data_IF_338994348559
#
_entry.id   IF_338994348559
#
_cell.length_a   1.000
_cell.length_b   1.000
_cell.length_c   1.000
_cell.angle_alpha   90.00
_cell.angle_beta   90.00
_cell.angle_gamma   90.00
#
_symmetry.space_group_name_H-M   'P 1'
#
loop_
_entity.id
_entity.type
_entity.pdbx_description
1 polymer ?
#
# COMPACT_ATOMS: atom_id res chain seq x y z
N UNK A 1 14.96 -46.67 5.63
CA UNK A 1 13.66 -46.55 5.03
C UNK A 1 12.99 -45.77 6.36
N UNK A 2 12.97 -44.29 6.09
CA UNK A 2 11.75 -43.20 7.09
C UNK A 2 10.95 -43.37 7.19
N UNK A 3 9.76 -44.09 7.68
CA UNK A 3 8.27 -43.86 8.48
C UNK A 3 8.15 -42.62 8.70
N UNK A 4 7.60 -42.10 7.83
CA UNK A 4 7.15 -40.69 8.05
C UNK A 4 6.07 -41.00 9.22
N UNK A 5 6.28 -40.44 9.71
CA UNK A 5 5.38 -39.84 11.48
C UNK A 5 4.38 -39.26 10.96
N UNK A 6 3.06 -40.56 10.95
CA UNK A 6 1.39 -39.89 10.87
C UNK A 6 1.20 -40.15 12.51
N UNK A 7 1.38 -38.63 13.26
CA UNK A 7 0.66 -38.53 14.35
C UNK A 7 -0.72 -38.05 14.66
N UNK A 8 -1.60 -39.03 14.69
CA UNK A 8 -3.08 -38.79 14.66
C UNK A 8 -3.38 -37.97 16.27
N UNK A 9 -2.64 -37.27 16.91
CA UNK A 9 -2.87 -36.05 17.91
C UNK A 9 -2.42 -35.02 16.97
N UNK A 10 -1.99 -34.45 15.93
CA UNK A 10 -1.76 -33.27 15.48
C UNK A 10 -2.97 -32.77 14.72
N UNK A 11 -3.13 -31.44 15.44
CA UNK A 11 -4.66 -30.67 14.95
C UNK A 11 -4.23 -30.19 13.39
N UNK A 12 -4.24 -30.95 12.56
CA UNK A 12 -4.07 -31.09 10.87
C UNK A 12 -4.96 -29.58 10.81
N UNK A 13 -6.25 -29.40 11.27
CA UNK A 13 -6.71 -28.30 10.87
C UNK A 13 -6.36 -27.04 11.66
N UNK A 14 -5.53 -26.98 13.07
CA UNK A 14 -4.69 -25.38 12.96
C UNK A 14 -3.91 -25.20 12.51
N UNK A 15 -3.38 -26.15 11.78
CA UNK A 15 -1.89 -26.11 10.89
C UNK A 15 -2.21 -25.18 9.31
N UNK A 16 -4.09 -25.85 9.21
CA UNK A 16 -4.63 -25.47 7.97
C UNK A 16 -5.12 -23.71 8.11
N UNK A 17 -5.30 -23.89 9.17
CA UNK A 17 -6.23 -22.03 9.14
C UNK A 17 -5.76 -21.08 8.20
N UNK A 18 -4.37 -21.12 8.30
CA UNK A 18 -3.98 -19.84 7.52
C UNK A 18 -3.78 -20.72 5.70
N UNK A 19 -3.75 -21.68 5.14
CA UNK A 19 -3.40 -21.92 4.24
C UNK A 19 -4.80 -21.87 3.33
N UNK A 20 -4.56 -21.31 2.12
CA UNK A 20 -5.59 -21.92 1.13
C UNK A 20 -5.96 -23.10 0.54
N UNK A 21 -7.34 -23.31 0.94
CA UNK A 21 -7.89 -24.21 0.48
C UNK A 21 -8.04 -24.23 -1.17
N UNK A 22 -6.76 -25.28 -1.88
CA UNK A 22 -7.03 -24.83 -3.33
C UNK A 22 -7.77 -25.63 -4.40
N UNK A 23 -9.03 -26.04 -3.27
CA UNK A 23 -10.18 -26.47 -3.99
C UNK A 23 -11.10 -25.43 -3.56
N UNK A 24 -11.22 -24.40 -3.77
CA UNK A 24 -11.91 -23.05 -3.40
C UNK A 24 -13.36 -23.13 -3.63
N UNK A 25 -13.96 -23.65 -2.39
CA UNK A 25 -15.74 -23.58 -2.29
C UNK A 25 -16.04 -22.07 -2.43
N UNK A 26 -17.11 -22.03 -2.90
CA UNK A 26 -17.73 -20.51 -2.78
C UNK A 26 -17.43 -19.83 -1.66
N UNK A 27 -17.31 -20.54 -0.51
CA UNK A 27 -17.17 -19.64 1.08
C UNK A 27 -15.54 -19.04 1.14
N UNK A 28 -14.37 -19.92 0.04
CA UNK A 28 -13.59 -20.36 0.51
C UNK A 28 -12.88 -18.74 -0.63
N UNK A 29 -13.60 -18.97 -1.58
CA UNK A 29 -13.68 -17.73 -2.60
C UNK A 29 -13.69 -16.06 -1.93
N UNK A 30 -14.80 -16.13 -1.24
CA UNK A 30 -15.47 -15.08 -0.40
C UNK A 30 -13.93 -14.51 0.80
N UNK A 31 -13.62 -15.52 1.39
CA UNK A 31 -12.80 -15.51 2.28
C UNK A 31 -11.48 -14.58 1.41
N UNK A 32 -11.03 -14.91 0.60
CA UNK A 32 -9.92 -14.73 -0.65
C UNK A 32 -10.03 -13.42 -1.03
N UNK A 33 -11.04 -12.91 -1.17
CA UNK A 33 -11.86 -11.58 -1.55
C UNK A 33 -11.58 -10.50 -0.27
N UNK A 34 -12.29 -11.12 0.62
CA UNK A 34 -12.17 -10.35 1.87
C UNK A 34 -10.57 -10.12 2.08
N UNK A 35 -10.03 -10.92 2.27
CA UNK A 35 -8.56 -11.18 2.42
C UNK A 35 -7.87 -10.19 1.74
N UNK A 36 -8.02 -9.67 0.42
CA UNK A 36 -7.64 -9.19 -0.56
C UNK A 36 -7.90 -7.63 -0.50
N UNK A 37 -9.30 -7.62 -0.08
CA UNK A 37 -9.69 -6.30 -0.12
C UNK A 37 -9.18 -5.51 1.75
N UNK A 38 -8.73 -6.50 2.54
CA UNK A 38 -8.20 -6.08 3.91
C UNK A 38 -6.43 -5.63 3.39
N UNK A 39 -5.90 -6.53 2.65
CA UNK A 39 -4.59 -5.78 2.50
C UNK A 39 -4.80 -4.95 1.50
N UNK A 40 -5.27 -4.59 0.36
CA UNK A 40 -5.08 -3.41 -0.37
C UNK A 40 -5.82 -2.16 0.41
N UNK A 41 -6.96 -1.85 0.73
CA UNK A 41 -6.71 -0.71 1.63
C UNK A 41 -5.32 -0.61 2.77
N UNK A 42 -5.14 -1.42 3.02
CA UNK A 42 -3.97 -1.24 4.08
C UNK A 42 -2.69 -0.57 3.26
N UNK A 43 -3.00 -1.13 2.31
CA UNK A 43 -1.44 -0.55 0.94
C UNK A 43 -1.81 0.91 0.66
N UNK A 44 -3.08 0.85 1.04
CA UNK A 44 -3.31 2.57 0.44
C UNK A 44 -2.95 3.26 1.35
N UNK A 45 -3.54 3.26 2.87
CA UNK A 45 -2.63 4.21 3.92
C UNK A 45 -1.50 4.00 4.08
N UNK A 46 -1.10 3.29 3.69
CA UNK A 46 1.37 3.01 4.28
C UNK A 46 1.23 3.63 2.84
N UNK A 47 0.52 3.86 1.45
CA UNK A 47 1.30 4.70 0.07
C UNK A 47 0.85 5.93 0.66
N UNK A 48 -0.34 6.59 1.53
CA UNK A 48 -0.68 8.19 1.47
C UNK A 48 0.20 8.28 2.59
N UNK A 49 0.31 7.93 4.13
CA UNK A 49 1.15 8.05 4.75
C UNK A 49 2.89 7.57 4.18
N UNK A 50 3.56 6.97 3.62
CA UNK A 50 4.77 7.39 2.90
C UNK A 50 4.62 8.80 1.94
N UNK A 51 3.61 9.19 1.18
CA UNK A 51 3.81 10.32 0.88
C UNK A 51 3.48 11.50 1.26
N UNK A 52 3.02 11.20 2.54
CA UNK A 52 2.21 12.45 3.17
C UNK A 52 4.11 13.09 4.24
N UNK A 53 4.69 11.98 4.60
CA UNK A 53 5.95 11.92 5.90
C UNK A 53 6.92 12.75 4.83
N UNK A 54 7.29 11.85 3.52
CA UNK A 54 8.26 12.14 2.44
C UNK A 54 7.30 13.89 1.88
N UNK A 55 6.83 14.23 2.25
CA UNK A 55 6.55 15.74 1.39
C UNK A 55 6.44 16.80 2.72
N UNK A 56 6.31 16.09 4.04
CA UNK A 56 6.95 17.21 5.22
C UNK A 56 8.55 17.37 5.91
N UNK A 57 8.67 16.21 5.02
CA UNK A 57 10.75 16.35 5.65
C UNK A 57 10.99 16.81 4.59
N UNK A 58 10.68 16.87 3.36
CA UNK A 58 11.36 17.45 2.15
C UNK A 58 10.84 18.97 1.82
N UNK A 59 9.48 19.43 2.64
CA UNK A 59 9.03 20.43 2.37
C UNK A 59 9.25 21.86 3.49
N UNK A 60 10.09 22.89 3.02
CA UNK A 60 10.95 23.90 3.51
C UNK A 60 10.39 24.61 3.26
N UNK A 61 9.43 25.53 4.53
CA UNK A 61 8.14 26.42 4.66
C UNK A 61 8.91 27.48 3.91
N UNK A 62 8.74 28.59 3.24
CA UNK A 62 9.68 29.47 2.17
C UNK A 62 9.46 30.93 3.46
N UNK A 63 10.36 31.27 3.54
CA UNK A 63 10.72 32.34 4.51
C UNK A 63 9.97 34.28 3.88
N UNK A 64 9.51 34.17 2.85
CA UNK A 64 8.94 35.20 2.41
C UNK A 64 8.03 35.45 2.72
N UNK A 65 7.60 36.78 3.28
CA UNK A 65 6.22 37.51 3.83
C UNK A 65 5.58 37.91 2.54
N UNK A 66 4.11 37.86 2.81
CA UNK A 66 3.06 38.97 1.90
C UNK A 66 3.67 40.03 1.27
N UNK A 67 4.04 40.71 0.14
CA UNK A 67 4.49 41.77 -0.19
C UNK A 67 6.10 42.18 -0.62
N UNK A 68 6.65 40.42 -0.32
CA UNK A 68 8.32 40.14 -0.27
C UNK A 68 8.63 40.65 -2.08
N UNK A 69 9.52 41.15 -3.03
CA UNK A 69 9.72 41.04 -3.99
C UNK A 69 10.31 39.36 -4.01
N UNK A 70 9.68 38.55 -4.39
CA UNK A 70 10.65 37.42 -4.92
C UNK A 70 10.81 37.00 -6.43
N UNK A 71 11.89 36.98 -6.53
CA UNK A 71 12.37 36.70 -7.93
C UNK A 71 11.86 35.13 -8.23
N UNK A 72 11.02 34.49 -9.21
CA UNK A 72 10.61 33.67 -9.08
C UNK A 72 11.59 33.08 -10.27
N UNK A 73 12.12 32.24 -10.50
CA UNK A 73 12.52 31.60 -11.36
C UNK A 73 12.15 30.41 -12.66
N UNK A 74 11.84 31.71 -14.17
CA UNK A 74 11.18 30.99 -15.07
C UNK A 74 11.64 30.17 -15.74
N UNK A 75 12.26 29.35 -15.16
CA UNK A 75 12.98 28.19 -16.08
C UNK A 75 12.48 26.72 -15.51
N UNK A 76 11.66 26.83 -15.15
CA UNK A 76 10.42 25.95 -14.17
C UNK A 76 8.97 26.35 -14.23
N UNK A 77 8.64 26.82 -15.27
CA UNK A 77 7.64 27.69 -15.17
C UNK A 77 7.34 27.40 -16.93
N UNK A 78 7.85 26.65 -17.63
CA UNK A 78 8.01 26.51 -19.11
C UNK A 78 7.00 25.05 -19.41
N UNK A 79 6.71 24.78 -18.34
CA UNK A 79 5.55 23.23 -18.48
C UNK A 79 4.48 23.83 -18.24
N UNK A 80 4.04 24.99 -17.71
CA UNK A 80 2.98 25.44 -17.30
C UNK A 80 2.00 25.92 -19.22
N UNK A 81 2.34 25.37 -20.19
CA UNK A 81 1.52 25.24 -21.14
C UNK A 81 0.78 24.04 -21.34
N UNK A 82 -0.56 24.33 -20.68
CA UNK A 82 -1.45 23.60 -20.91
C UNK A 82 -1.90 23.55 -22.19
N UNK A 83 -2.72 22.46 -22.84
CA UNK A 83 -3.09 22.21 -24.07
C UNK A 83 -4.03 23.39 -24.50
N UNK A 84 -2.73 23.84 -25.55
CA UNK A 84 -3.51 24.96 -26.86
C UNK A 84 -4.67 24.60 -27.41
N UNK A 85 -5.46 25.39 -27.27
CA UNK A 85 -6.93 25.06 -27.82
C UNK A 85 -6.90 25.23 -29.12
#
# INVERSE_FOLDING_TARGET
MLEEGWNPRLPYDTLKKDLVDICPTASNFKLMLDKSRHHENRCMKYSFKYAKERWDESHKPPDFKIGDLVLVSTLNLNNIKGPKK
#
